data_IF_016852660213
#
_entry.id   IF_016852660213
#
_cell.length_a   1.000
_cell.length_b   1.000
_cell.length_c   1.000
_cell.angle_alpha   90.00
_cell.angle_beta   90.00
_cell.angle_gamma   90.00
#
_symmetry.space_group_name_H-M   'P 1'
#
loop_
_entity.id
_entity.type
_entity.pdbx_description
1 polymer ?
#
# COMPACT_ATOMS: atom_id res chain seq x y z
N UNK A 1 -7.90 7.18 10.40
CA UNK A 1 -6.44 6.35 9.86
C UNK A 1 -5.94 6.81 8.52
N UNK A 2 -4.40 6.84 8.36
CA UNK A 2 -4.08 7.39 7.68
C UNK A 2 -4.33 6.18 6.40
N UNK A 3 -4.11 6.58 4.59
CA UNK A 3 -4.20 6.35 4.03
C UNK A 3 -2.93 5.60 3.08
N UNK A 4 -2.90 4.67 2.57
CA UNK A 4 -1.64 3.93 2.08
C UNK A 4 -2.21 3.64 0.49
N UNK A 5 -1.03 3.85 -0.19
CA UNK A 5 -1.25 2.93 -1.82
C UNK A 5 0.24 1.91 -1.57
N UNK A 6 -0.02 1.11 -1.89
CA UNK A 6 0.57 -0.29 -2.07
C UNK A 6 0.98 -0.22 -3.76
N UNK A 7 1.99 -1.05 -4.14
CA UNK A 7 1.70 -0.87 -5.32
C UNK A 7 3.50 -2.37 -5.29
N UNK A 8 2.58 -3.43 -6.20
CA UNK A 8 3.64 -4.77 -5.72
C UNK A 8 3.56 -4.90 -7.12
N UNK A 9 4.75 -6.12 -7.31
CA UNK A 9 5.37 -6.85 -8.38
C UNK A 9 5.35 -8.43 -7.82
N UNK A 10 4.85 -9.18 -8.95
CA UNK A 10 4.86 -10.47 -8.13
C UNK A 10 6.80 -11.02 -8.81
N UNK A 11 7.00 -11.99 -7.82
CA UNK A 11 8.19 -12.76 -8.61
C UNK A 11 7.37 -14.14 -9.51
N UNK A 12 8.33 -15.01 -9.80
CA UNK A 12 7.63 -15.96 -10.87
C UNK A 12 6.77 -16.90 -9.71
N UNK A 13 6.94 -17.39 -8.82
CA UNK A 13 6.63 -18.15 -7.63
C UNK A 13 4.83 -17.14 -7.22
N UNK A 14 5.12 -15.46 -6.83
CA UNK A 14 3.71 -15.28 -7.32
C UNK A 14 2.91 -15.40 -8.28
N UNK A 15 3.01 -15.11 -9.38
CA UNK A 15 2.52 -15.22 -10.41
C UNK A 15 1.93 -16.85 -11.01
N UNK A 16 2.82 -17.67 -10.60
CA UNK A 16 1.71 -18.96 -10.03
C UNK A 16 0.91 -19.07 -9.01
N UNK A 17 1.13 -18.42 -7.70
CA UNK A 17 0.17 -18.46 -6.77
C UNK A 17 -1.17 -17.62 -7.74
N UNK A 18 -1.23 -16.95 -8.82
CA UNK A 18 -1.85 -15.60 -8.90
C UNK A 18 -2.85 -16.44 -10.30
N UNK A 19 -2.15 -17.31 -10.78
CA UNK A 19 -3.04 -18.76 -11.51
C UNK A 19 -3.53 -19.46 -10.91
N UNK A 20 -3.15 -20.13 -10.32
CA UNK A 20 -3.42 -21.04 -8.82
C UNK A 20 -4.99 -20.41 -8.58
N UNK A 21 -4.95 -19.54 -8.03
CA UNK A 21 -6.82 -18.93 -7.17
C UNK A 21 -6.89 -17.60 -7.76
N UNK A 22 -6.52 -17.03 -8.59
CA UNK A 22 -7.15 -16.37 -9.32
C UNK A 22 -6.95 -14.74 -8.80
N UNK A 23 -7.79 -14.07 -9.25
CA UNK A 23 -7.35 -12.64 -9.01
C UNK A 23 -9.02 -12.25 -7.97
N UNK A 24 -10.17 -12.80 -7.70
CA UNK A 24 -10.97 -12.89 -6.38
C UNK A 24 -10.60 -13.32 -5.06
N UNK A 25 -9.82 -14.53 -5.45
CA UNK A 25 -8.40 -15.31 -4.29
C UNK A 25 -7.48 -14.35 -3.83
N UNK A 26 -7.13 -13.68 -4.62
CA UNK A 26 -5.70 -12.67 -3.84
C UNK A 26 -6.54 -11.48 -2.93
N UNK A 27 -7.42 -10.69 -3.81
CA UNK A 27 -8.21 -9.66 -3.49
C UNK A 27 -8.44 -10.02 -1.69
N UNK A 28 -9.27 -11.21 -1.97
CA UNK A 28 -9.99 -11.58 -0.34
C UNK A 28 -8.85 -11.73 0.76
N UNK A 29 -7.94 -12.64 0.19
CA UNK A 29 -6.35 -13.15 1.33
C UNK A 29 -5.80 -11.26 1.45
N UNK A 30 -5.68 -10.64 0.84
CA UNK A 30 -4.68 -9.10 1.15
C UNK A 30 -5.69 -8.52 2.32
N UNK A 31 -6.84 -8.68 1.27
CA UNK A 31 -8.57 -7.99 2.47
C UNK A 31 -8.47 -8.47 3.98
N UNK A 32 -8.30 -9.83 3.73
CA UNK A 32 -8.34 -10.23 5.64
C UNK A 32 -7.04 -10.31 6.23
N UNK A 33 -5.79 -10.13 5.43
CA UNK A 33 -4.84 -9.64 6.19
C UNK A 33 -4.64 -7.95 6.59
N UNK A 34 -5.10 -7.26 6.08
CA UNK A 34 -5.64 -5.49 6.51
C UNK A 34 -7.25 -5.87 7.43
N UNK A 35 -7.34 -6.44 7.29
CA UNK A 35 -8.54 -6.09 8.63
C UNK A 35 -8.44 -6.95 9.49
N UNK A 36 -7.51 -7.73 9.87
CA UNK A 36 -6.89 -8.33 10.49
C UNK A 36 -5.73 -7.56 11.75
N UNK A 37 -5.55 -6.31 11.24
CA UNK A 37 -4.54 -5.70 11.07
C UNK A 37 -5.03 -4.70 12.22
N UNK A 38 -6.85 -4.26 11.87
CA UNK A 38 -7.56 -3.40 12.24
C UNK A 38 -7.84 -2.25 10.76
N UNK A 39 -6.81 -2.29 10.01
CA UNK A 39 -7.04 -1.76 8.92
C UNK A 39 -8.33 -1.80 7.77
N UNK A 40 -8.49 -1.25 6.76
CA UNK A 40 -9.85 -1.20 5.84
C UNK A 40 -9.58 -1.53 4.54
N UNK A 41 -9.53 -1.96 3.64
CA UNK A 41 -9.66 -2.29 2.24
C UNK A 41 -10.73 -1.24 1.60
N UNK A 42 -9.66 0.09 0.52
CA UNK A 42 -10.54 0.72 -0.02
C UNK A 42 -10.40 0.50 -1.62
N UNK A 43 -9.61 0.04 -2.52
CA UNK A 43 -9.24 -0.47 -3.42
C UNK A 43 -8.37 -1.36 -3.63
N UNK A 44 -8.71 -2.59 -4.79
CA UNK A 44 -7.54 -3.38 -5.09
C UNK A 44 -7.79 -3.75 -6.59
N UNK A 45 -6.70 -3.67 -7.33
CA UNK A 45 -7.22 -3.69 -9.00
C UNK A 45 -5.50 -4.46 -9.36
N UNK A 46 -5.49 -5.21 -10.40
CA UNK A 46 -4.16 -5.65 -10.96
C UNK A 46 -4.11 -4.83 -12.30
N UNK A 47 -2.71 -4.96 -12.53
CA UNK A 47 -2.30 -3.47 -13.79
C UNK A 47 -1.23 -4.96 -14.90
N UNK A 48 -1.24 -4.22 -16.02
CA UNK A 48 -0.18 -4.81 -16.75
C UNK A 48 1.01 -3.42 -17.47
N UNK A 49 1.49 -2.96 -16.05
CA UNK A 49 2.80 -2.14 -16.16
C UNK A 49 3.65 -2.38 -15.18
N UNK A 50 4.31 -1.18 -14.56
CA UNK A 50 5.21 -1.52 -14.32
C UNK A 50 5.07 -2.02 -12.50
N UNK A 51 4.23 -2.21 -12.20
CA UNK A 51 3.82 -2.76 -10.94
C UNK A 51 2.58 -3.68 -11.56
N UNK A 52 2.45 -5.21 -10.78
CA UNK A 52 0.96 -5.68 -11.50
C UNK A 52 -0.48 -5.68 -10.43
N UNK A 53 -0.21 -5.68 -8.99
CA UNK A 53 -0.88 -5.24 -8.10
C UNK A 53 -0.93 -3.64 -8.06
N UNK A 54 -2.06 -3.10 -7.44
CA UNK A 54 -2.52 -1.74 -6.57
C UNK A 54 -3.64 -2.03 -5.44
N UNK A 55 -3.06 -1.49 -4.40
CA UNK A 55 -4.05 -1.45 -3.50
C UNK A 55 -3.94 -0.17 -2.81
N UNK A 56 -5.11 0.11 -1.93
CA UNK A 56 -5.51 1.91 -1.25
C UNK A 56 -6.36 0.66 -0.32
N UNK A 57 -5.29 1.23 1.48
CA UNK A 57 -5.79 0.72 2.46
C UNK A 57 -6.10 2.23 3.14
N UNK A 58 -6.71 2.06 4.46
CA UNK A 58 -6.38 2.86 5.68
C UNK A 58 -6.26 1.59 6.74
N UNK A 59 -5.17 2.15 7.22
CA UNK A 59 -4.48 1.18 8.32
C UNK A 59 -4.22 2.32 9.64
N UNK A 60 -4.08 1.54 10.99
CA UNK A 60 -4.12 2.53 12.17
C UNK A 60 -3.27 3.36 11.98
N UNK A 61 -1.61 2.75 11.58
CA UNK A 61 -0.81 3.84 12.07
C UNK A 61 0.51 3.00 10.90
N UNK A 62 1.67 4.13 10.88
CA UNK A 62 3.23 3.49 9.76
C UNK A 62 3.40 2.28 10.16
N UNK A 63 3.38 2.34 11.60
CA UNK A 63 4.04 0.80 12.33
C UNK A 63 3.24 -0.31 11.80
N UNK A 64 1.69 -0.13 11.66
CA UNK A 64 1.45 -1.19 10.97
C UNK A 64 1.42 -1.44 9.62
N UNK A 65 1.11 -0.12 8.98
CA UNK A 65 1.61 -0.45 7.19
C UNK A 65 2.77 -1.14 7.24
N UNK A 66 3.77 -0.49 8.18
CA UNK A 66 5.29 -1.55 7.73
C UNK A 66 5.44 -2.87 8.20
N UNK A 67 4.66 -3.44 8.86
CA UNK A 67 3.96 -4.78 9.29
C UNK A 67 3.42 -5.29 8.47
N UNK A 68 2.24 -5.18 7.26
CA UNK A 68 1.74 -5.79 6.61
C UNK A 68 2.62 -5.42 5.63
N UNK A 69 3.45 -4.56 4.63
CA UNK A 69 4.68 -4.94 3.99
C UNK A 69 5.76 -5.77 4.40
N UNK A 70 6.27 -5.68 5.34
CA UNK A 70 7.42 -6.91 5.72
C UNK A 70 6.57 -7.92 5.56
N UNK A 71 5.65 -8.12 6.48
CA UNK A 71 4.85 -9.66 6.24
C UNK A 71 4.61 -10.57 4.88
N UNK A 72 4.15 -9.41 4.39
CA UNK A 72 3.89 -10.15 3.10
C UNK A 72 5.24 -9.95 1.98
N UNK A 73 5.95 -9.19 2.16
CA UNK A 73 7.26 -9.28 1.71
C UNK A 73 8.09 -10.48 2.13
N UNK A 74 8.16 -10.64 2.84
CA UNK A 74 8.79 -12.27 3.88
C UNK A 74 8.42 -13.34 3.14
N UNK A 75 7.20 -13.71 1.93
CA UNK A 75 6.61 -14.37 1.79
C UNK A 75 7.74 -15.04 0.49
N UNK A 76 8.24 -13.83 -0.14
CA UNK A 76 8.99 -13.98 -1.46
C UNK A 76 8.30 -14.40 -2.85
N UNK A 77 6.91 -13.56 -2.40
CA UNK A 77 5.66 -14.01 -3.32
C UNK A 77 5.71 -12.26 -4.33
N UNK A 78 6.06 -11.49 -3.64
CA UNK A 78 5.80 -10.19 -4.26
C UNK A 78 7.02 -9.18 -3.39
N UNK A 79 7.20 -8.19 -3.80
CA UNK A 79 7.65 -6.62 -4.03
C UNK A 79 6.72 -5.90 -3.74
N UNK A 80 6.88 -5.32 -2.53
CA UNK A 80 6.07 -4.05 -2.52
C UNK A 80 6.59 -2.74 -2.43
N UNK A 81 5.64 -1.31 -2.52
CA UNK A 81 6.56 -0.09 -2.32
C UNK A 81 5.19 0.49 -1.72
N UNK A 82 5.23 1.03 -0.76
CA UNK A 82 4.20 1.80 -0.02
C UNK A 82 4.15 3.11 -0.23
N UNK A 83 3.30 3.91 -0.43
CA UNK A 83 3.26 5.32 -0.32
C UNK A 83 2.09 5.64 0.31
N UNK A 84 2.38 6.69 1.43
CA UNK A 84 1.45 7.59 2.29
C UNK A 84 0.66 8.85 1.45
N UNK A 85 -0.60 8.28 1.27
CA UNK A 85 -1.28 9.30 0.24
C UNK A 85 -2.01 10.40 1.88
N UNK A 86 -2.41 11.17 1.44
CA UNK A 86 -2.70 12.64 2.25
C UNK A 86 -4.31 12.55 1.29
N UNK A 87 -4.92 13.21 2.03
CA UNK A 87 -6.62 13.57 1.60
C UNK A 87 -6.40 14.73 0.92
N UNK A 88 -6.58 15.55 0.19
CA UNK A 88 -7.20 17.25 0.18
C UNK A 88 -7.41 18.08 0.97
N UNK A 89 -8.00 17.61 2.15
CA UNK A 89 -8.31 18.06 3.39
C UNK A 89 -6.95 17.87 4.30
N UNK A 90 -5.90 17.43 4.08
CA UNK A 90 -5.11 17.27 5.08
C UNK A 90 -3.56 18.01 4.07
N UNK A 91 -3.86 18.03 3.03
CA UNK A 91 -3.00 18.92 2.46
C UNK A 91 -3.33 20.36 2.55
N UNK A 92 -4.42 20.67 2.84
CA UNK A 92 -5.14 22.22 3.25
C UNK A 92 -4.58 22.46 4.31
N UNK A 93 -4.69 21.83 5.48
CA UNK A 93 -4.00 21.64 6.76
C UNK A 93 -2.32 21.38 6.37
N UNK A 94 -1.90 21.40 5.72
CA UNK A 94 -0.35 21.23 5.62
C UNK A 94 0.05 22.64 5.43
N UNK A 95 -0.67 23.37 4.35
CA UNK A 95 -0.32 24.41 3.87
C UNK A 95 -0.57 25.52 4.88
N UNK A 96 -1.07 24.96 5.65
CA UNK A 96 -1.52 26.46 6.92
C UNK A 96 -0.67 25.97 7.99
N UNK A 97 0.49 25.71 7.63
CA UNK A 97 1.38 25.58 8.60
C UNK A 97 2.82 26.17 8.20
N UNK A 98 3.58 27.02 8.60
CA UNK A 98 4.50 28.01 8.07
C UNK A 98 5.98 27.21 8.87
N UNK A 99 6.74 27.43 7.60
CA UNK A 99 8.24 26.86 8.04
C UNK A 99 8.89 27.50 7.51
N UNK A 100 10.21 28.35 8.69
CA UNK A 100 11.27 28.29 8.28
C UNK A 100 12.34 27.80 7.93
N UNK A 101 12.45 28.36 6.52
CA UNK A 101 13.37 27.19 5.47
C UNK A 101 14.39 28.17 4.33
N UNK A 102 15.42 27.84 4.80
CA UNK A 102 16.25 29.12 3.33
C UNK A 102 16.07 27.66 2.45
N UNK A 103 15.90 28.70 1.15
CA UNK A 103 16.39 27.75 -0.10
C UNK A 103 17.88 27.39 -0.68
N UNK A 104 17.72 26.61 -1.09
CA UNK A 104 19.47 26.26 -1.51
C UNK A 104 19.93 26.79 -2.03
N UNK A 105 21.07 27.90 -1.81
CA UNK A 105 21.52 28.61 -2.49
C UNK A 105 21.69 30.08 -2.15
N UNK A 106 20.27 30.54 -0.92
CA UNK A 106 20.21 31.75 -0.18
C UNK A 106 20.92 31.74 0.60
#
# INVERSE_FOLDING_TARGET
MPKYLSMGSYTVEGIKGVLKEGGTGRRKAVQAAIEAMGGKMEAYYFAFGESDVVVISDVPDNVTAAALAIGIGSTGTVSLKTTVLLTPEELDQATKKTIAFRAAGQ
#
